data_IF_227707672648
#
_entry.id   IF_227707672648
#
_cell.length_a   1.000
_cell.length_b   1.000
_cell.length_c   1.000
_cell.angle_alpha   90.00
_cell.angle_beta   90.00
_cell.angle_gamma   90.00
#
_symmetry.space_group_name_H-M   'P 1'
#
loop_
_entity.id
_entity.type
_entity.pdbx_description
1 polymer ?
#
# COMPACT_ATOMS: atom_id res chain seq x y z
N UNK A 1 -0.66 -11.48 -9.95
CA UNK A 1 0.81 -12.72 -11.13
C UNK A 1 1.50 -12.19 -9.96
N UNK A 2 2.03 -13.81 -9.52
CA UNK A 2 3.25 -13.50 -8.16
C UNK A 2 4.38 -14.43 -9.63
N UNK A 3 5.61 -13.62 -9.71
CA UNK A 3 6.81 -14.09 -10.70
C UNK A 3 7.80 -14.66 -9.33
N UNK A 4 8.32 -16.52 -10.19
CA UNK A 4 9.55 -16.76 -9.29
C UNK A 4 10.67 -17.01 -10.00
N UNK A 5 11.45 -16.47 -9.82
CA UNK A 5 13.38 -16.29 -10.62
C UNK A 5 13.57 -17.96 -9.88
N UNK A 6 13.52 -17.91 -9.13
CA UNK A 6 14.31 -19.06 -8.48
C UNK A 6 13.37 -20.07 -8.17
N UNK A 7 13.89 -21.75 -8.16
CA UNK A 7 13.47 -23.20 -7.72
C UNK A 7 12.48 -22.63 -6.09
N UNK A 8 13.45 -22.19 -4.89
CA UNK A 8 12.99 -21.91 -3.75
C UNK A 8 11.94 -21.13 -3.50
N UNK A 9 12.04 -20.10 -4.47
CA UNK A 9 10.31 -19.17 -4.55
C UNK A 9 9.56 -19.90 -5.11
N UNK A 10 9.34 -20.97 -6.45
CA UNK A 10 8.13 -21.49 -6.71
C UNK A 10 8.13 -22.66 -5.58
N UNK A 11 9.14 -23.26 -4.67
CA UNK A 11 8.71 -24.15 -3.56
C UNK A 11 8.13 -23.62 -2.13
N UNK A 12 8.30 -21.91 -2.20
CA UNK A 12 7.52 -21.42 -1.19
C UNK A 12 6.07 -21.00 -1.82
N UNK A 13 5.77 -20.83 -2.82
CA UNK A 13 4.03 -20.71 -3.44
C UNK A 13 3.90 -22.18 -3.49
N UNK A 14 4.29 -23.17 -3.60
CA UNK A 14 4.03 -24.50 -3.49
C UNK A 14 3.24 -24.75 -2.22
N UNK A 15 4.21 -24.34 -0.68
CA UNK A 15 3.79 -24.25 0.29
C UNK A 15 2.34 -23.46 0.95
N UNK A 16 2.71 -22.40 -0.06
CA UNK A 16 1.44 -21.11 0.09
C UNK A 16 0.01 -21.48 -0.74
N UNK A 17 0.26 -21.95 -1.43
CA UNK A 17 -1.07 -22.78 -1.95
C UNK A 17 -1.47 -23.43 -1.44
N UNK A 18 -1.12 -24.60 -0.26
CA UNK A 18 -1.73 -25.71 0.24
C UNK A 18 -2.55 -24.50 1.76
N UNK A 19 -2.21 -23.82 1.91
CA UNK A 19 -2.94 -22.49 2.84
C UNK A 19 -4.18 -21.74 1.66
N UNK A 20 -3.86 -21.49 1.22
CA UNK A 20 -4.44 -20.99 0.08
C UNK A 20 -5.79 -21.84 -0.45
N UNK A 21 -5.59 -23.01 -0.60
CA UNK A 21 -6.66 -24.20 -0.77
C UNK A 21 -8.09 -24.38 -0.09
N UNK A 22 -6.85 -24.86 1.44
CA UNK A 22 -8.21 -24.37 3.01
C UNK A 22 -8.50 -23.42 3.19
N UNK A 23 -8.63 -21.90 2.39
CA UNK A 23 -8.97 -20.83 2.40
C UNK A 23 -10.27 -20.70 1.49
N UNK A 24 -10.50 -21.68 0.40
CA UNK A 24 -11.02 -21.74 -0.70
C UNK A 24 -10.65 -20.59 -1.77
N UNK A 25 -9.20 -19.58 -1.79
CA UNK A 25 -9.05 -19.49 -2.47
C UNK A 25 -8.08 -19.97 -3.76
N UNK A 26 -9.29 -19.47 -5.19
CA UNK A 26 -8.78 -20.63 -6.21
C UNK A 26 -7.34 -20.02 -6.56
N UNK A 27 -6.36 -20.76 -7.54
CA UNK A 27 -5.14 -19.78 -7.74
C UNK A 27 -4.44 -20.88 -8.58
N UNK A 28 -3.53 -20.46 -9.52
CA UNK A 28 -3.18 -21.51 -10.98
C UNK A 28 -1.57 -21.63 -10.61
N UNK A 29 -0.59 -22.23 -11.36
CA UNK A 29 0.66 -21.95 -11.60
C UNK A 29 1.31 -22.08 -12.63
N UNK A 30 1.69 -21.14 -12.99
CA UNK A 30 2.02 -21.09 -14.56
C UNK A 30 3.45 -20.96 -15.68
N UNK A 31 3.60 -21.84 -15.85
CA UNK A 31 4.77 -21.88 -16.53
C UNK A 31 5.35 -20.48 -17.29
N UNK A 32 6.90 -20.32 -18.12
CA UNK A 32 7.07 -19.35 -18.37
C UNK A 32 6.25 -18.86 -19.47
N UNK A 33 5.80 -19.76 -20.23
CA UNK A 33 5.29 -19.75 -21.43
C UNK A 33 3.53 -19.08 -21.75
N UNK A 34 2.96 -19.29 -20.35
CA UNK A 34 1.77 -19.37 -20.18
C UNK A 34 1.99 -17.42 -19.84
N UNK A 35 2.56 -17.59 -19.19
CA UNK A 35 3.19 -16.17 -18.32
C UNK A 35 3.15 -15.30 -19.37
N UNK A 36 4.06 -15.19 -20.26
CA UNK A 36 4.51 -14.23 -21.30
C UNK A 36 3.04 -14.56 -22.62
N UNK A 37 2.37 -15.41 -22.26
CA UNK A 37 0.66 -15.46 -23.06
C UNK A 37 -0.27 -14.51 -22.57
N UNK A 38 -0.04 -14.00 -21.12
CA UNK A 38 -0.88 -13.16 -20.17
C UNK A 38 -0.20 -12.09 -20.01
N UNK A 39 0.77 -11.66 -20.16
CA UNK A 39 1.66 -10.82 -20.19
C UNK A 39 2.43 -10.66 -21.33
N UNK A 40 2.62 -10.37 -22.28
CA UNK A 40 3.26 -10.37 -24.07
C UNK A 40 4.41 -9.83 -23.74
N UNK A 41 4.23 -8.46 -22.92
CA UNK A 41 5.47 -7.32 -23.18
C UNK A 41 6.56 -7.92 -22.24
N UNK A 42 6.35 -9.06 -21.21
CA UNK A 42 7.56 -8.86 -20.22
C UNK A 42 8.46 -10.16 -20.84
N UNK A 43 10.07 -10.05 -20.00
CA UNK A 43 10.93 -10.63 -20.29
C UNK A 43 10.29 -12.07 -19.63
N UNK A 44 10.57 -13.25 -19.77
CA UNK A 44 10.08 -14.79 -19.35
C UNK A 44 10.86 -15.66 -19.32
N UNK A 45 12.14 -16.06 -19.68
CA UNK A 45 12.81 -16.65 -20.29
C UNK A 45 14.16 -17.05 -19.13
N UNK A 46 13.98 -16.06 -18.24
CA UNK A 46 14.61 -16.58 -16.78
C UNK A 46 13.69 -16.97 -15.78
N UNK A 47 12.90 -16.89 -16.09
CA UNK A 47 11.46 -17.12 -14.68
C UNK A 47 11.41 -18.96 -14.98
N UNK A 48 10.99 -19.29 -13.46
CA UNK A 48 10.78 -20.47 -12.69
C UNK A 48 9.32 -21.23 -12.98
N UNK A 49 8.52 -19.88 -12.98
CA UNK A 49 7.29 -19.77 -13.15
C UNK A 49 6.70 -18.67 -12.48
N UNK A 50 5.09 -18.84 -12.28
CA UNK A 50 4.47 -17.97 -11.29
C UNK A 50 3.32 -18.20 -10.33
N UNK A 51 2.93 -17.98 -9.15
CA UNK A 51 1.70 -17.90 -8.89
C UNK A 51 0.29 -17.26 -9.37
N UNK A 52 -0.37 -17.19 -9.61
CA UNK A 52 -1.75 -16.48 -10.48
C UNK A 52 -2.87 -16.61 -9.43
N UNK A 53 -3.07 -15.46 -9.21
CA UNK A 53 -5.24 -15.38 -8.99
C UNK A 53 -5.64 -14.65 -9.35
N UNK A 54 -6.40 -15.19 -10.20
CA UNK A 54 -7.23 -15.03 -11.10
C UNK A 54 -8.62 -13.34 -10.83
N UNK A 55 -8.91 -14.13 -9.44
CA UNK A 55 -9.86 -13.09 -8.75
C UNK A 55 -9.16 -11.81 -8.20
N UNK A 56 -7.63 -11.77 -8.32
CA UNK A 56 -6.72 -10.85 -7.46
C UNK A 56 -6.81 -9.53 -8.00
N UNK A 57 -6.80 -8.51 -7.76
CA UNK A 57 -6.68 -6.89 -8.27
C UNK A 57 -6.19 -6.12 -7.35
N UNK A 58 -6.42 -5.18 -7.75
CA UNK A 58 -6.14 -3.64 -6.87
C UNK A 58 -7.19 -2.51 -6.62
N UNK A 59 -7.24 -1.87 -5.88
CA UNK A 59 -8.11 -1.03 -5.42
C UNK A 59 -8.11 0.42 -5.07
N UNK A 60 -8.59 1.35 -5.27
CA UNK A 60 -8.16 2.48 -4.71
C UNK A 60 -8.45 2.60 -3.58
N UNK A 61 -7.29 3.24 -2.61
CA UNK A 61 -7.56 3.14 -1.51
C UNK A 61 -8.72 4.03 -0.54
N UNK A 62 -8.66 5.42 -1.36
CA UNK A 62 -10.24 6.02 -0.25
C UNK A 62 -11.41 5.29 -1.05
N UNK A 63 -11.31 5.45 -1.65
CA UNK A 63 -12.78 4.56 -2.38
C UNK A 63 -13.39 3.43 -1.73
N UNK A 64 -12.30 2.28 -1.26
CA UNK A 64 -12.55 1.39 0.09
C UNK A 64 -12.70 1.93 1.27
N UNK A 65 -11.64 2.98 1.90
CA UNK A 65 -12.24 3.43 2.79
C UNK A 65 -13.33 4.06 3.10
N UNK A 66 -14.00 4.94 2.22
CA UNK A 66 -15.75 5.65 2.06
C UNK A 66 -16.41 4.58 1.63
N UNK A 67 -16.21 3.27 1.13
CA UNK A 67 -17.06 2.39 0.83
C UNK A 67 -17.34 1.55 2.30
N UNK A 68 -16.11 1.30 3.80
CA UNK A 68 -16.28 0.93 4.72
C UNK A 68 -16.65 2.09 5.47
N UNK A 69 -16.82 3.06 5.34
CA UNK A 69 -17.51 4.19 6.15
C UNK A 69 -18.69 4.03 5.77
N UNK A 70 -19.33 3.95 5.04
CA UNK A 70 -20.75 4.24 4.04
C UNK A 70 -21.76 2.82 4.88
N UNK A 71 -20.71 1.65 4.63
CA UNK A 71 -21.15 0.36 5.59
C UNK A 71 -21.33 0.43 6.72
N UNK A 72 -20.25 0.91 7.57
CA UNK A 72 -20.36 1.16 9.33
C UNK A 72 -21.69 2.17 9.47
N UNK A 73 -21.90 3.40 8.97
CA UNK A 73 -22.98 4.22 8.88
C UNK A 73 -24.55 3.07 8.65
N UNK A 74 -24.69 2.44 7.96
CA UNK A 74 -25.98 1.59 7.34
C UNK A 74 -25.83 0.81 8.62
N UNK A 75 -24.80 0.60 9.60
CA UNK A 75 -25.32 -0.32 10.44
C UNK A 75 -24.94 0.34 11.89
N UNK A 76 -25.31 1.69 12.01
CA UNK A 76 -25.56 1.87 13.00
C UNK A 76 -24.37 2.93 13.42
N UNK A 77 -22.96 2.78 13.40
CA UNK A 77 -21.90 3.63 13.62
C UNK A 77 -21.49 4.69 13.33
N UNK A 78 -21.70 5.73 13.98
CA UNK A 78 -21.17 6.98 14.01
C UNK A 78 -19.53 7.31 13.85
N UNK A 79 -19.51 8.24 13.05
CA UNK A 79 -18.01 8.16 12.17
C UNK A 79 -17.74 10.12 11.64
N UNK A 80 -16.78 10.54 13.38
CA UNK A 80 -16.75 11.88 13.46
C UNK A 80 -15.46 11.92 13.14
N UNK A 81 -15.65 13.45 12.14
CA UNK A 81 -14.10 13.87 11.41
C UNK A 81 -13.90 15.01 12.63
N UNK A 82 -12.09 15.51 12.42
CA UNK A 82 -11.82 16.88 12.94
C UNK A 82 -11.88 16.43 14.30
N UNK A 83 -11.28 15.35 15.03
CA UNK A 83 -11.21 15.09 16.42
C UNK A 83 -10.05 14.48 16.32
N UNK A 84 -9.10 15.25 17.02
CA UNK A 84 -7.89 14.62 17.97
C UNK A 84 -8.09 14.50 19.36
N UNK A 85 -7.93 12.78 19.55
CA UNK A 85 -7.90 12.34 20.84
C UNK A 85 -6.43 12.84 21.72
N UNK A 86 -6.99 13.46 22.92
CA UNK A 86 -5.62 14.23 23.75
C UNK A 86 -5.50 13.33 24.56
N UNK A 87 -6.24 12.27 24.91
CA UNK A 87 -5.72 11.29 26.37
C UNK A 87 -6.78 9.73 26.46
N UNK A 88 -6.40 9.19 26.80
CA UNK A 88 -7.09 8.08 27.57
C UNK A 88 -7.26 7.86 28.55
N UNK A 89 -8.46 7.64 29.47
CA UNK A 89 -8.17 7.40 31.35
C UNK A 89 -9.41 5.91 31.58
N UNK A 90 -9.04 4.86 31.95
CA UNK A 90 -9.80 3.59 32.83
C UNK A 90 -10.43 4.38 33.69
N UNK A 91 -11.58 4.05 34.17
CA UNK A 91 -12.10 4.11 35.46
C UNK A 91 -12.09 2.88 36.66
N UNK A 92 -11.77 1.67 35.89
CA UNK A 92 -12.34 0.70 36.32
C UNK A 92 -13.13 -0.35 35.86
N UNK A 93 -13.93 0.52 34.80
CA UNK A 93 -15.45 0.02 34.18
C UNK A 93 -15.49 0.26 32.84
N UNK A 94 -14.88 1.84 32.48
CA UNK A 94 -15.18 1.94 31.09
C UNK A 94 -14.02 2.78 30.96
N UNK A 95 -13.74 3.22 29.39
CA UNK A 95 -12.94 4.17 29.10
C UNK A 95 -13.53 5.46 28.94
N UNK A 96 -12.70 6.74 29.64
CA UNK A 96 -13.22 7.99 28.81
C UNK A 96 -11.68 8.56 27.75
N UNK A 97 -12.06 8.46 27.11
CA UNK A 97 -11.43 9.37 25.80
C UNK A 97 -11.93 10.79 25.72
N UNK A 98 -10.75 11.69 26.47
CA UNK A 98 -10.64 13.15 25.54
C UNK A 98 -10.52 13.53 24.30
N UNK A 99 -10.82 14.37 23.78
CA UNK A 99 -10.84 14.64 22.69
C UNK A 99 -11.06 16.27 22.48
N UNK A 100 -10.53 16.43 21.39
CA UNK A 100 -10.56 17.98 21.20
C UNK A 100 -10.59 18.69 19.29
N UNK A 101 -11.79 19.67 19.01
CA UNK A 101 -12.34 19.41 17.91
C UNK A 101 -10.94 20.38 16.98
N UNK A 102 -11.23 20.14 15.92
CA UNK A 102 -9.81 20.69 15.10
C UNK A 102 -10.73 21.41 13.82
N UNK A 103 -10.14 22.33 13.71
CA UNK A 103 -11.22 23.65 12.75
C UNK A 103 -9.52 23.57 11.53
N UNK A 104 -10.27 24.36 10.21
CA UNK A 104 -9.41 24.38 9.20
C UNK A 104 -9.03 26.23 9.05
N UNK A 105 -7.69 26.05 9.26
CA UNK A 105 -7.34 27.49 9.43
C UNK A 105 -5.82 28.08 9.07
N UNK A 106 -5.96 28.45 7.71
CA UNK A 106 -4.54 28.78 6.69
C UNK A 106 -4.26 27.96 5.96
N UNK A 107 -5.20 26.87 5.57
CA UNK A 107 -5.09 25.40 4.94
C UNK A 107 -4.38 24.10 5.91
N UNK A 108 -4.52 24.84 7.48
CA UNK A 108 -4.06 24.13 8.44
C UNK A 108 -5.03 23.34 9.32
N UNK A 109 -4.80 22.31 10.05
CA UNK A 109 -5.96 21.76 11.28
C UNK A 109 -4.92 22.38 12.31
N UNK A 110 -6.16 23.11 13.49
CA UNK A 110 -5.83 23.22 14.60
C UNK A 110 -6.59 23.17 15.78
N UNK A 111 -5.94 23.12 16.69
CA UNK A 111 -6.66 22.80 17.72
C UNK A 111 -8.01 23.91 17.75
N UNK A 112 -9.24 23.91 18.53
CA UNK A 112 -10.34 24.54 18.86
C UNK A 112 -10.11 24.79 19.94
N UNK A 113 -10.73 25.10 21.11
CA UNK A 113 -11.33 25.42 22.14
C UNK A 113 -12.17 24.43 22.71
N UNK A 114 -13.38 23.79 21.30
CA UNK A 114 -14.52 22.96 21.84
C UNK A 114 -13.52 21.58 22.11
N UNK A 115 -14.11 20.74 23.66
CA UNK A 115 -13.83 19.91 23.99
C UNK A 115 -14.56 18.80 24.20
N UNK A 116 -14.39 17.37 24.50
CA UNK A 116 -15.77 16.48 24.50
C UNK A 116 -14.66 15.48 25.00
N UNK A 117 -16.11 14.30 26.02
CA UNK A 117 -15.20 13.43 26.75
C UNK A 117 -16.33 12.44 25.98
N UNK A 118 -15.87 10.99 25.44
CA UNK A 118 -16.68 9.87 25.06
C UNK A 118 -16.24 8.58 25.77
N UNK A 119 -17.35 8.02 26.32
CA UNK A 119 -17.36 6.99 27.25
C UNK A 119 -17.86 5.48 26.49
N UNK A 120 -16.61 4.74 26.78
CA UNK A 120 -16.66 3.42 25.65
C UNK A 120 -16.02 1.81 26.85
N UNK A 121 -16.78 1.21 26.77
CA UNK A 121 -16.58 -0.09 27.49
C UNK A 121 -15.19 -0.45 26.57
N UNK A 122 -14.95 -0.30 25.45
CA UNK A 122 -13.88 -0.99 24.61
C UNK A 122 -13.29 0.15 23.76
N UNK A 123 -12.16 0.26 23.59
CA UNK A 123 -11.33 1.31 22.49
C UNK A 123 -10.35 0.65 21.82
N UNK A 124 -10.22 0.95 20.81
CA UNK A 124 -10.04 0.44 19.77
C UNK A 124 -8.63 1.05 18.78
N UNK A 125 -7.41 1.18 19.13
CA UNK A 125 -6.81 2.06 18.56
C UNK A 125 -6.45 1.70 17.23
N UNK A 126 -6.52 2.50 15.99
CA UNK A 126 -6.38 2.42 14.13
C UNK A 126 -5.77 3.39 14.22
N UNK A 127 -4.61 4.09 14.25
CA UNK A 127 -3.92 5.28 14.34
C UNK A 127 -2.82 5.59 13.38
N UNK A 128 -2.49 4.33 12.98
CA UNK A 128 -1.25 4.05 11.50
C UNK A 128 -0.19 4.86 11.94
N UNK A 129 0.36 5.67 11.08
CA UNK A 129 1.52 6.22 11.59
C UNK A 129 1.54 7.21 13.11
N UNK A 130 0.38 7.38 13.43
CA UNK A 130 0.57 8.17 14.94
C UNK A 130 0.40 6.79 16.03
N UNK A 131 0.47 5.60 15.79
CA UNK A 131 0.61 4.34 16.62
C UNK A 131 1.58 4.81 17.77
N UNK A 132 2.64 5.32 17.72
CA UNK A 132 3.39 5.62 19.33
C UNK A 132 3.09 7.18 19.97
N UNK A 133 2.66 7.85 19.18
CA UNK A 133 1.96 9.23 19.90
C UNK A 133 0.22 8.38 20.81
N UNK A 134 -0.35 7.88 19.88
CA UNK A 134 -1.22 6.83 20.57
C UNK A 134 -1.02 5.82 21.95
N UNK A 135 0.38 5.28 21.85
CA UNK A 135 0.87 4.53 22.78
C UNK A 135 1.69 5.24 23.97
N UNK A 136 1.88 6.29 23.69
CA UNK A 136 2.02 7.15 24.61
C UNK A 136 1.26 7.89 25.86
N UNK A 137 -0.26 8.26 25.41
CA UNK A 137 -1.23 8.64 25.77
C UNK A 137 -2.17 7.64 26.95
N UNK A 138 -1.30 6.03 26.41
CA UNK A 138 -1.89 5.26 26.74
C UNK A 138 -0.61 4.91 28.30
N UNK A 139 0.27 4.93 28.21
CA UNK A 139 1.45 4.52 28.71
C UNK A 139 1.69 3.48 28.29
N UNK A 140 1.72 3.19 27.23
CA UNK A 140 2.36 1.68 26.88
C UNK A 140 3.65 2.02 25.25
N UNK A 141 4.43 1.38 25.43
CA UNK A 141 5.34 1.07 24.16
C UNK A 141 4.68 0.14 22.51
N UNK A 142 4.63 0.81 21.60
CA UNK A 142 4.93 0.00 20.44
C UNK A 142 6.06 0.08 19.48
N UNK A 143 6.39 -1.17 18.93
CA UNK A 143 7.18 -1.12 18.36
C UNK A 143 6.96 -0.28 16.61
N UNK A 144 6.46 0.00 16.54
CA UNK A 144 5.39 0.77 15.26
C UNK A 144 6.44 1.78 14.69
N UNK A 145 7.32 1.47 13.84
CA UNK A 145 7.89 3.14 13.45
C UNK A 145 7.72 3.31 11.88
N UNK A 146 7.64 4.47 11.44
CA UNK A 146 6.96 4.95 9.86
C UNK A 146 8.12 4.58 9.19
N UNK A 147 8.34 4.16 7.97
CA UNK A 147 9.43 4.06 6.93
C UNK A 147 9.07 4.80 6.08
N UNK A 148 10.21 5.60 5.25
CA UNK A 148 9.75 6.31 4.37
C UNK A 148 9.53 4.75 2.78
N UNK A 149 8.81 5.23 1.58
CA UNK A 149 8.54 4.35 1.24
C UNK A 149 8.51 4.99 -0.23
N UNK A 150 8.57 4.55 -1.50
CA UNK A 150 8.13 5.29 -2.44
C UNK A 150 7.70 4.72 -3.60
N UNK A 151 6.99 5.20 -4.84
CA UNK A 151 6.91 4.63 -5.75
C UNK A 151 7.01 5.65 -7.15
N UNK A 152 7.16 5.44 -8.41
CA UNK A 152 7.49 5.58 -9.49
C UNK A 152 5.71 5.87 -10.34
N UNK A 153 5.59 6.45 -11.27
CA UNK A 153 4.79 6.40 -12.26
C UNK A 153 5.40 6.70 -13.86
N UNK A 154 5.65 6.33 -14.86
CA UNK A 154 5.97 6.71 -15.91
C UNK A 154 4.96 7.54 -16.76
N UNK A 155 5.87 7.96 -17.56
CA UNK A 155 4.51 8.33 -19.01
C UNK A 155 4.44 7.38 -19.36
N UNK A 156 3.32 7.76 -20.50
CA UNK A 156 2.48 6.83 -21.61
C UNK A 156 3.80 5.93 -22.42
N UNK A 157 3.33 4.20 -21.87
CA UNK A 157 4.34 3.49 -22.72
C UNK A 157 3.26 3.05 -24.02
N UNK A 158 3.93 3.52 -25.25
CA UNK A 158 3.14 3.20 -26.56
C UNK A 158 3.00 1.91 -26.69
N UNK A 159 3.56 1.13 -26.34
CA UNK A 159 3.56 -0.38 -26.60
C UNK A 159 2.49 -0.57 -25.88
N UNK A 160 2.24 -0.75 -24.26
CA UNK A 160 0.82 -1.00 -23.69
C UNK A 160 -0.16 -0.02 -24.18
N UNK A 161 0.00 1.05 -24.74
CA UNK A 161 -1.15 1.61 -25.18
C UNK A 161 -1.52 0.77 -27.12
N UNK A 162 -0.74 0.11 -27.29
CA UNK A 162 -1.08 -0.50 -28.52
C UNK A 162 -1.95 -2.09 -28.13
N UNK A 163 -1.25 -2.46 -26.89
CA UNK A 163 -1.76 -3.56 -26.45
C UNK A 163 -3.33 -3.38 -26.52
N UNK A 164 -3.35 -2.35 -25.40
CA UNK A 164 -4.67 -1.96 -24.85
C UNK A 164 -6.03 -1.53 -25.95
N UNK A 165 -5.35 -1.49 -27.05
CA UNK A 165 -6.16 -0.92 -28.22
C UNK A 165 -7.38 -2.35 -27.77
N UNK A 166 -6.62 -3.47 -28.11
CA UNK A 166 -7.52 -4.82 -28.51
C UNK A 166 -7.76 -5.79 -27.47
N UNK A 167 -7.15 -5.56 -25.85
CA UNK A 167 -6.83 -6.69 -24.92
C UNK A 167 -7.16 -6.00 -23.60
N UNK A 168 -7.49 -6.90 -22.75
CA UNK A 168 -7.75 -6.14 -21.41
C UNK A 168 -6.67 -5.68 -20.11
N UNK A 169 -6.71 -4.90 -19.54
CA UNK A 169 -5.69 -4.84 -18.75
C UNK A 169 -5.03 -5.81 -18.06
N UNK A 170 -3.47 -5.90 -17.96
CA UNK A 170 -2.80 -6.71 -17.49
C UNK A 170 -3.02 -7.12 -16.17
N UNK A 171 -2.86 -8.21 -15.46
CA UNK A 171 -2.73 -8.78 -14.07
C UNK A 171 -1.93 -7.74 -13.44
N UNK A 172 -2.22 -8.00 -12.37
CA UNK A 172 -0.71 -6.74 -11.51
C UNK A 172 0.43 -7.77 -11.34
N UNK A 173 1.35 -7.03 -11.06
CA UNK A 173 2.21 -8.09 -11.48
C UNK A 173 3.40 -8.06 -9.94
N UNK A 174 4.11 -9.17 -9.49
CA UNK A 174 4.82 -8.65 -8.21
C UNK A 174 5.98 -9.65 -8.32
N UNK A 175 7.40 -9.39 -8.49
CA UNK A 175 8.67 -9.83 -8.29
C UNK A 175 8.87 -9.56 -6.70
N UNK A 176 8.91 -10.86 -6.48
CA UNK A 176 9.24 -11.05 -4.61
C UNK A 176 10.70 -11.29 -4.89
N UNK A 177 11.65 -11.80 -5.45
CA UNK A 177 12.76 -11.96 -5.80
C UNK A 177 13.87 -10.66 -5.96
N UNK A 178 13.07 -9.89 -7.19
CA UNK A 178 14.02 -8.32 -7.22
C UNK A 178 12.57 -7.39 -6.43
N UNK A 179 11.96 -7.25 -5.71
CA UNK A 179 11.26 -6.71 -4.56
C UNK A 179 10.76 -5.78 -5.03
N UNK A 180 9.34 -5.60 -6.22
CA UNK A 180 8.94 -4.92 -6.89
C UNK A 180 7.68 -5.48 -7.41
N UNK A 181 6.72 -4.71 -7.14
CA UNK A 181 5.37 -4.75 -8.20
C UNK A 181 5.57 -3.47 -9.21
N UNK A 182 4.41 -4.09 -10.16
CA UNK A 182 3.94 -3.01 -10.97
C UNK A 182 2.47 -3.49 -11.46
N UNK A 183 1.74 -2.08 -11.82
CA UNK A 183 0.34 -2.33 -12.93
C UNK A 183 0.68 -1.48 -13.66
N UNK A 184 -0.73 -1.53 -14.88
CA UNK A 184 -1.05 -0.15 -15.16
C UNK A 184 -1.76 0.98 -14.66
N UNK A 185 -1.14 2.06 -15.03
CA UNK A 185 -1.62 3.55 -14.49
C UNK A 185 -1.52 4.17 -15.84
N UNK A 186 -3.13 5.00 -15.88
CA UNK A 186 -2.62 5.95 -17.15
C UNK A 186 -1.97 5.75 -18.26
N UNK A 187 -2.18 4.38 -18.62
CA UNK A 187 -1.33 4.07 -20.17
C UNK A 187 -0.05 4.19 -20.28
N UNK A 188 0.71 4.38 -18.52
CA UNK A 188 2.11 3.72 -18.58
C UNK A 188 2.21 2.83 -17.41
N UNK A 189 2.83 3.04 -16.54
CA UNK A 189 3.16 1.66 -15.28
C UNK A 189 3.21 2.60 -14.05
N UNK A 190 2.91 1.91 -12.85
CA UNK A 190 2.87 2.45 -12.02
C UNK A 190 4.26 1.32 -11.04
N UNK A 191 5.25 1.50 -10.72
CA UNK A 191 6.32 0.54 -9.88
C UNK A 191 6.21 0.83 -8.75
N UNK A 192 6.04 -0.05 -7.73
CA UNK A 192 6.57 0.16 -6.32
C UNK A 192 7.58 -0.99 -6.02
N UNK A 193 8.69 -0.27 -5.68
CA UNK A 193 9.76 -0.84 -5.02
C UNK A 193 10.07 -1.31 -3.62
N UNK A 194 10.42 -2.12 -2.75
CA UNK A 194 10.57 -2.53 -1.85
C UNK A 194 12.20 -2.94 -1.31
N UNK A 195 12.53 -1.81 -1.73
CA UNK A 195 14.07 -1.45 -1.12
C UNK A 195 14.45 -1.83 0.10
N UNK A 196 15.69 -2.36 0.40
CA UNK A 196 16.33 -2.43 1.27
C UNK A 196 17.02 -0.66 1.99
N UNK A 197 16.82 -0.40 3.17
CA UNK A 197 17.38 0.31 3.74
C UNK A 197 16.50 1.67 3.80
N UNK A 198 15.09 1.49 3.29
CA UNK A 198 14.07 2.75 3.46
C UNK A 198 14.17 3.02 5.01
N UNK A 199 14.70 4.55 4.82
CA UNK A 199 14.77 5.54 6.01
C UNK A 199 13.72 5.41 7.12
N UNK A 200 14.12 5.49 8.39
CA UNK A 200 12.49 5.73 9.49
C UNK A 200 12.32 6.84 9.54
N UNK A 201 11.29 7.23 9.13
CA UNK A 201 10.84 8.85 9.39
C UNK A 201 9.93 8.89 11.23
N UNK A 202 10.04 10.19 11.20
CA UNK A 202 9.41 10.14 12.65
C UNK A 202 9.05 9.88 13.76
N UNK A 203 10.83 9.37 14.01
CA UNK A 203 10.95 7.89 15.00
C UNK A 203 10.27 8.17 16.83
N UNK A 204 9.96 9.73 16.85
CA UNK A 204 9.20 9.94 17.99
C UNK A 204 7.48 10.24 17.50
N UNK A 205 7.11 10.89 16.98
CA UNK A 205 5.88 11.44 16.06
C UNK A 205 5.97 11.97 15.20
N UNK A 206 4.78 11.70 14.76
CA UNK A 206 4.48 12.46 13.30
C UNK A 206 4.14 13.77 13.81
N UNK A 207 4.48 15.01 12.66
CA UNK A 207 4.18 16.46 13.30
C UNK A 207 2.96 16.44 12.93
N UNK A 208 2.16 16.90 13.51
CA UNK A 208 0.85 17.89 13.16
C UNK A 208 0.64 18.71 11.92
N UNK A 209 1.92 18.90 11.16
CA UNK A 209 1.90 19.61 10.00
C UNK A 209 2.16 18.73 8.72
N UNK A 210 2.37 17.50 9.13
CA UNK A 210 2.80 16.46 8.18
C UNK A 210 1.25 15.80 7.97
N UNK A 211 1.16 15.79 6.49
CA UNK A 211 -0.47 15.00 6.20
C UNK A 211 -0.33 14.47 5.05
N UNK A 212 -0.70 14.62 4.00
CA UNK A 212 0.09 13.84 2.43
C UNK A 212 0.65 14.19 1.66
N UNK A 213 1.78 14.52 2.84
CA UNK A 213 2.92 15.28 1.98
C UNK A 213 3.91 14.45 0.98
N UNK A 214 4.28 14.06 -0.10
CA UNK A 214 5.18 13.31 -0.64
C UNK A 214 6.70 13.91 -0.44
N UNK A 215 7.84 12.80 -0.14
CA UNK A 215 8.63 12.94 0.03
C UNK A 215 9.40 12.90 -1.66
N UNK A 216 10.66 13.93 -1.41
CA UNK A 216 11.30 13.82 -2.66
C UNK A 216 11.69 12.46 -3.13
N UNK A 217 11.40 12.19 -4.48
CA UNK A 217 11.93 11.29 -4.99
C UNK A 217 13.45 10.65 -5.05
N UNK A 218 13.91 9.53 -5.05
CA UNK A 218 15.31 9.19 -4.53
C UNK A 218 16.00 7.63 -4.99
N UNK A 219 16.08 7.94 -6.61
CA UNK A 219 16.46 7.35 -7.57
C UNK A 219 17.76 6.41 -6.88
N UNK A 220 18.53 6.80 -6.73
CA UNK A 220 19.51 5.98 -6.04
C UNK A 220 19.65 4.75 -5.53
N UNK A 221 18.32 5.07 -4.23
CA UNK A 221 17.72 4.33 -3.42
C UNK A 221 16.91 3.33 -3.99
N UNK A 222 16.88 3.24 -4.96
CA UNK A 222 15.66 2.22 -6.19
C UNK A 222 16.32 1.75 -7.39
N UNK A 223 17.50 1.93 -7.60
CA UNK A 223 18.34 1.66 -8.58
C UNK A 223 18.32 0.07 -8.68
N UNK A 224 18.71 -0.59 -7.68
CA UNK A 224 18.53 -2.03 -8.10
C UNK A 224 16.79 -2.65 -8.11
N UNK A 225 15.92 -2.23 -7.66
CA UNK A 225 14.66 -2.41 -8.53
C UNK A 225 13.97 -1.76 -9.65
N UNK A 226 14.57 -0.51 -10.17
CA UNK A 226 14.26 -0.05 -11.30
C UNK A 226 15.13 -0.79 -12.41
N UNK A 227 16.32 -1.06 -12.14
CA UNK A 227 16.73 -1.57 -13.15
C UNK A 227 16.47 -3.09 -13.72
N UNK A 228 16.17 -3.86 -12.27
CA UNK A 228 15.27 -5.22 -12.32
C UNK A 228 14.13 -4.82 -12.87
N UNK A 229 13.20 -4.25 -13.02
CA UNK A 229 11.88 -3.62 -13.91
C UNK A 229 12.24 -3.44 -15.14
N UNK A 230 12.95 -2.65 -15.46
CA UNK A 230 13.71 -1.95 -16.62
C UNK A 230 14.25 -3.39 -17.71
N UNK A 231 14.48 -4.24 -16.91
CA UNK A 231 15.14 -5.74 -17.61
C UNK A 231 13.92 -6.57 -17.74
N UNK A 232 12.69 -6.74 -16.72
CA UNK A 232 11.56 -7.66 -16.96
C UNK A 232 10.93 -6.48 -18.03
N UNK A 233 10.54 -5.71 -17.76
CA UNK A 233 9.69 -4.91 -18.81
C UNK A 233 10.39 -4.28 -19.72
N UNK A 234 11.10 -4.58 -20.66
CA UNK A 234 11.62 -3.81 -21.84
C UNK A 234 10.95 -2.86 -22.46
N UNK A 235 9.73 -2.83 -22.46
CA UNK A 235 9.50 -1.71 -23.36
C UNK A 235 9.48 0.09 -22.30
N UNK A 236 10.06 -0.50 -21.17
CA UNK A 236 9.63 1.16 -20.27
C UNK A 236 11.12 1.16 -20.26
N UNK A 237 12.18 0.85 -20.79
CA UNK A 237 13.12 1.55 -20.84
C UNK A 237 13.21 2.83 -21.59
N UNK A 238 12.30 3.37 -22.71
CA UNK A 238 12.66 4.57 -23.33
C UNK A 238 11.46 5.70 -22.69
N UNK A 239 10.57 4.90 -21.77
CA UNK A 239 9.77 5.72 -20.94
C UNK A 239 9.96 6.25 -19.93
N UNK A 240 9.50 7.76 -20.02
CA UNK A 240 10.13 8.89 -19.21
C UNK A 240 9.66 9.01 -17.63
N UNK A 241 9.68 9.02 -16.31
CA UNK A 241 9.33 9.41 -15.52
C UNK A 241 8.22 10.52 -15.14
N UNK A 242 7.06 10.53 -14.39
CA UNK A 242 5.96 11.41 -14.39
C UNK A 242 6.56 12.04 -12.85
N UNK A 243 6.44 13.51 -13.09
CA UNK A 243 6.97 14.40 -11.87
C UNK A 243 5.87 14.62 -10.72
N UNK A 244 4.60 14.73 -11.50
CA UNK A 244 3.39 15.06 -10.40
C UNK A 244 3.06 13.48 -10.08
N UNK A 245 3.30 13.72 -8.71
CA UNK A 245 2.37 13.00 -7.36
C UNK A 245 1.31 13.20 -6.36
#
# INVERSE_FOLDING_TARGET
LRMAQTQARMDEYMLYSSVAETAGVYHEFLTPAEIKARWPLLRTEDLKGALFHPQDGYINPADVSQAMAKGARQHGATIERKWQVDGYRWTGSEWIVSVTKMVEQGGNLVASEEKAEIRAEHVVTATGNHAQRTARLLGIKTPAVPVEHQYIVTEPDPMLQEWRKNNPEHPVLRDADAKWYVREERGGWILGPYEKGAPARFLYDVPDSFRADLFQLDLERIEEEYTSFIHRLPSSEHVGLKDDF
#
